data_IF_621907476269
#
_entry.id   IF_621907476269
#
_cell.length_a   1.000
_cell.length_b   1.000
_cell.length_c   1.000
_cell.angle_alpha   90.00
_cell.angle_beta   90.00
_cell.angle_gamma   90.00
#
_symmetry.space_group_name_H-M   'P 1'
#
loop_
_entity.id
_entity.type
_entity.pdbx_description
1 polymer ?
#
# COMPACT_ATOMS: atom_id res chain seq x y z
N UNK A 1 2.22 29.91 4.84
CA UNK A 1 1.62 28.85 3.75
C UNK A 1 1.60 27.39 5.32
N UNK A 2 0.52 26.64 5.42
CA UNK A 2 0.77 25.55 5.89
C UNK A 2 1.75 24.17 5.80
N UNK A 3 2.69 24.23 7.14
CA UNK A 3 3.84 23.80 6.87
C UNK A 3 3.37 22.06 6.88
N UNK A 4 4.11 21.06 5.65
CA UNK A 4 3.67 19.86 5.50
C UNK A 4 5.09 18.97 6.26
N UNK A 5 5.18 18.37 7.43
CA UNK A 5 6.63 17.20 8.08
C UNK A 5 5.46 16.36 7.24
N UNK A 6 6.44 15.11 7.14
CA UNK A 6 6.33 13.96 5.90
C UNK A 6 7.42 13.01 6.18
N UNK A 7 7.14 11.55 6.69
CA UNK A 7 8.30 10.77 6.04
C UNK A 7 7.79 9.64 5.04
N UNK A 8 8.02 9.16 4.17
CA UNK A 8 7.83 8.57 3.29
C UNK A 8 9.42 7.38 2.97
N UNK A 9 8.72 6.19 1.89
CA UNK A 9 9.61 5.60 1.64
C UNK A 9 9.41 5.30 -0.28
N UNK A 10 10.45 5.04 -0.84
CA UNK A 10 10.45 5.00 -2.33
C UNK A 10 11.20 3.82 -2.56
N UNK A 11 10.49 2.53 -3.46
CA UNK A 11 11.27 1.65 -3.50
C UNK A 11 10.59 0.63 -5.09
N UNK A 12 11.73 -0.38 -5.81
CA UNK A 12 11.50 -0.79 -6.69
C UNK A 12 11.85 -2.31 -6.37
N UNK A 13 10.91 -2.84 -7.02
CA UNK A 13 10.86 -4.80 -7.43
C UNK A 13 11.09 -5.25 -8.20
N UNK A 14 12.32 -5.66 -8.69
CA UNK A 14 12.79 -5.77 -9.53
C UNK A 14 12.45 -7.23 -10.39
N UNK A 15 11.73 -8.18 -9.08
CA UNK A 15 11.16 -9.46 -9.63
C UNK A 15 9.99 -9.45 -10.15
N UNK A 16 9.31 -8.08 -9.68
CA UNK A 16 7.91 -7.81 -10.64
C UNK A 16 7.28 -6.49 -11.53
N UNK A 17 8.72 -6.05 -11.73
CA UNK A 17 8.94 -4.91 -12.13
C UNK A 17 8.03 -3.72 -11.64
N UNK A 18 7.77 -3.81 -9.97
CA UNK A 18 7.19 -2.68 -9.37
C UNK A 18 7.20 -1.41 -9.13
N UNK A 19 7.52 -0.71 -8.91
CA UNK A 19 7.42 0.90 -8.22
C UNK A 19 6.70 1.40 -7.26
N UNK A 20 6.97 2.21 -5.99
CA UNK A 20 6.29 2.25 -5.16
C UNK A 20 6.32 3.50 -4.21
N UNK A 21 5.76 4.12 -3.64
CA UNK A 21 5.37 5.04 -2.46
C UNK A 21 4.49 4.43 -1.39
N UNK A 22 5.29 4.64 -0.29
CA UNK A 22 4.68 4.70 0.84
C UNK A 22 4.45 5.69 2.22
N UNK A 23 4.03 6.68 2.03
CA UNK A 23 3.91 8.01 3.22
C UNK A 23 2.79 8.28 4.17
N UNK A 24 3.35 8.95 5.23
CA UNK A 24 2.76 9.63 5.72
C UNK A 24 2.86 10.77 6.77
N UNK A 25 1.53 11.61 7.00
CA UNK A 25 1.91 13.01 7.84
C UNK A 25 0.87 14.02 8.79
N UNK A 26 1.20 14.31 9.48
CA UNK A 26 0.92 15.62 10.08
C UNK A 26 -0.17 16.76 8.84
N UNK A 27 -0.68 16.09 8.01
CA UNK A 27 -1.43 17.08 6.54
C UNK A 27 -2.39 15.99 6.22
N UNK A 28 -3.59 16.94 6.15
CA UNK A 28 -4.77 15.69 5.60
C UNK A 28 -4.35 15.34 4.06
N UNK A 29 -4.77 14.76 3.44
CA UNK A 29 -4.69 14.13 2.38
C UNK A 29 -3.44 14.20 1.44
N UNK A 30 -2.07 13.38 2.02
CA UNK A 30 -0.78 13.61 1.49
C UNK A 30 -0.66 12.78 0.78
N UNK A 31 -1.47 11.65 -0.20
CA UNK A 31 -1.17 10.95 -1.37
C UNK A 31 -1.46 11.87 -2.57
N UNK A 32 -2.39 12.94 -2.13
CA UNK A 32 -2.49 13.71 -3.97
C UNK A 32 -1.42 14.67 -3.77
N UNK A 33 -0.37 14.82 -3.13
CA UNK A 33 1.24 15.82 -3.31
C UNK A 33 2.54 15.30 -3.18
N UNK A 34 2.72 13.72 -2.15
CA UNK A 34 3.61 12.99 -2.11
C UNK A 34 3.74 12.13 -3.28
N UNK A 35 3.39 11.22 -3.54
CA UNK A 35 3.55 10.07 -4.36
C UNK A 35 3.70 10.19 -5.77
N UNK A 36 4.48 9.88 -6.61
CA UNK A 36 4.14 9.87 -7.36
C UNK A 36 4.79 8.53 -8.28
N UNK A 37 4.18 7.86 -9.36
CA UNK A 37 5.41 6.36 -9.81
C UNK A 37 4.58 6.48 -11.14
N UNK A 38 5.16 5.62 -12.01
CA UNK A 38 4.82 5.54 -13.74
C UNK A 38 6.07 4.04 -13.89
N UNK A 39 4.94 2.88 -14.32
CA UNK A 39 5.87 1.72 -14.52
C UNK A 39 7.02 1.40 -15.45
N UNK A 40 7.74 1.11 -15.50
CA UNK A 40 8.81 1.38 -16.56
C UNK A 40 9.79 2.51 -16.63
N UNK A 41 9.29 3.54 -15.98
CA UNK A 41 9.80 4.86 -15.23
C UNK A 41 10.50 4.93 -14.13
N UNK A 42 10.16 4.89 -13.06
CA UNK A 42 10.61 5.40 -11.79
C UNK A 42 9.52 5.80 -10.81
N UNK A 43 10.38 6.01 -9.84
CA UNK A 43 8.94 6.61 -8.80
C UNK A 43 9.99 7.68 -7.45
N UNK A 44 8.80 9.02 -7.50
CA UNK A 44 8.63 10.11 -7.26
C UNK A 44 8.09 10.03 -5.68
N UNK A 45 8.95 11.01 -4.57
CA UNK A 45 8.39 11.52 -3.16
C UNK A 45 8.65 12.88 -3.36
N UNK A 46 8.01 14.00 -3.47
CA UNK A 46 8.27 15.64 -3.00
C UNK A 46 7.54 15.79 -1.80
N UNK A 47 8.30 16.24 -0.85
CA UNK A 47 7.89 16.52 0.17
C UNK A 47 8.26 17.96 0.70
N UNK A 48 8.02 17.80 2.60
CA UNK A 48 8.70 19.16 3.03
C UNK A 48 7.64 20.23 2.08
N UNK A 49 8.16 21.52 2.33
CA UNK A 49 7.35 22.48 0.97
C UNK A 49 7.36 22.09 -0.66
N UNK A 50 6.90 20.74 -0.84
CA UNK A 50 6.75 19.67 -1.88
C UNK A 50 6.27 21.59 -3.44
N UNK A 51 7.47 20.77 -4.29
CA UNK A 51 6.88 20.92 -5.60
C UNK A 51 6.21 19.80 -6.20
N UNK A 52 5.29 19.44 -6.52
CA UNK A 52 4.54 18.81 -7.21
C UNK A 52 4.98 18.82 -8.70
N UNK A 53 5.43 19.40 -9.42
CA UNK A 53 5.94 19.22 -10.37
C UNK A 53 7.05 18.41 -10.91
N UNK A 54 8.05 18.17 -10.02
CA UNK A 54 8.94 17.16 -9.72
C UNK A 54 8.62 15.93 -9.96
N UNK A 55 7.27 15.38 -9.68
CA UNK A 55 6.78 14.13 -9.94
C UNK A 55 6.75 13.59 -11.31
N UNK A 56 5.97 14.49 -12.08
CA UNK A 56 5.69 14.44 -13.65
C UNK A 56 7.13 14.35 -14.13
N UNK A 57 8.04 15.21 -13.78
CA UNK A 57 8.68 15.80 -14.55
C UNK A 57 9.91 14.90 -14.02
N UNK A 58 10.55 14.34 -12.89
CA UNK A 58 11.07 13.39 -12.50
C UNK A 58 10.91 11.90 -13.62
N UNK A 59 9.54 11.54 -13.10
CA UNK A 59 9.27 10.32 -14.34
C UNK A 59 9.48 10.79 -15.73
N UNK A 60 9.66 11.82 -16.22
CA UNK A 60 9.49 11.61 -17.80
C UNK A 60 11.19 11.90 -18.02
N UNK A 61 11.86 12.71 -17.04
CA UNK A 61 13.59 12.42 -16.90
C UNK A 61 14.18 10.82 -17.09
N UNK A 62 13.44 10.38 -16.05
CA UNK A 62 13.69 8.51 -16.20
C UNK A 62 13.36 7.68 -17.33
N UNK A 63 12.29 7.93 -17.62
CA UNK A 63 11.51 7.44 -18.72
C UNK A 63 12.56 7.42 -20.34
N UNK A 64 13.48 8.66 -20.07
CA UNK A 64 14.33 9.00 -21.25
C UNK A 64 15.79 8.31 -20.73
N UNK A 65 15.55 7.76 -19.71
CA UNK A 65 16.83 7.00 -19.13
C UNK A 65 17.69 7.34 -18.69
N UNK A 66 17.49 8.61 -17.67
CA UNK A 66 18.14 9.23 -16.78
C UNK A 66 18.10 8.43 -15.55
N UNK A 67 19.10 8.52 -14.81
CA UNK A 67 19.09 7.94 -13.93
C UNK A 67 18.35 8.92 -12.45
N UNK A 68 18.39 7.90 -11.02
CA UNK A 68 17.33 8.90 -10.01
C UNK A 68 18.43 9.78 -9.87
N UNK A 69 19.63 9.74 -9.59
CA UNK A 69 20.55 10.76 -9.55
C UNK A 69 20.51 12.14 -10.53
N UNK A 70 20.42 11.40 -11.50
CA UNK A 70 20.48 13.01 -12.62
C UNK A 70 19.13 13.43 -12.60
N UNK A 71 18.49 12.59 -12.50
CA UNK A 71 16.79 13.66 -12.54
C UNK A 71 16.66 14.38 -11.40
N UNK A 72 17.09 13.95 -10.37
CA UNK A 72 17.36 14.54 -9.25
C UNK A 72 17.99 15.92 -9.50
N UNK A 73 18.83 15.96 -9.63
CA UNK A 73 19.98 17.49 -10.17
C UNK A 73 19.84 18.04 -11.14
N UNK A 74 18.86 17.50 -11.99
CA UNK A 74 17.94 18.30 -13.13
C UNK A 74 16.58 18.80 -12.43
N UNK A 75 16.36 18.34 -11.55
CA UNK A 75 15.07 19.18 -11.17
C UNK A 75 15.53 20.29 -9.76
N UNK A 76 16.37 19.95 -9.06
CA UNK A 76 16.73 21.14 -7.75
C UNK A 76 17.58 22.39 -8.61
N UNK A 77 18.52 21.76 -9.91
CA UNK A 77 19.12 22.69 -10.73
C UNK A 77 18.74 24.32 -10.86
N UNK A 78 16.66 23.54 -10.99
CA UNK A 78 15.80 24.77 -11.91
C UNK A 78 14.69 25.14 -10.86
N UNK A 79 15.00 24.88 -9.48
CA UNK A 79 14.36 25.42 -8.34
C UNK A 79 15.10 26.18 -7.34
N UNK A 80 14.77 27.76 -7.21
CA UNK A 80 15.66 28.69 -6.19
C UNK A 80 15.16 28.09 -4.87
N UNK A 81 13.94 27.63 -4.42
CA UNK A 81 13.99 27.09 -3.10
C UNK A 81 14.06 25.52 -2.76
N UNK A 82 14.89 25.41 -3.49
CA UNK A 82 15.89 24.11 -3.03
C UNK A 82 15.96 23.94 -1.86
N UNK A 83 16.30 24.49 -1.12
CA UNK A 83 17.08 24.43 0.27
C UNK A 83 15.44 23.86 1.18
N UNK A 84 14.34 24.45 0.80
CA UNK A 84 13.10 23.90 1.55
C UNK A 84 12.56 22.72 1.03
N UNK A 85 13.08 22.18 0.36
CA UNK A 85 12.77 20.68 -0.37
C UNK A 85 13.01 19.51 0.17
N UNK A 86 12.78 18.88 -0.03
CA UNK A 86 12.71 17.45 0.32
C UNK A 86 12.40 16.24 -0.43
N UNK A 87 13.48 14.99 -1.10
CA UNK A 87 12.60 14.27 -2.50
C UNK A 87 13.35 13.30 -2.21
N UNK A 88 12.41 11.96 -2.36
CA UNK A 88 13.31 10.73 -2.82
C UNK A 88 12.42 10.34 -4.03
N UNK A 89 13.58 9.38 -5.06
CA UNK A 89 13.44 8.89 -6.02
C UNK A 89 14.07 7.80 -6.30
N UNK A 90 13.76 6.78 -7.02
CA UNK A 90 13.87 5.49 -7.63
C UNK A 90 13.61 5.45 -9.13
N UNK A 91 14.88 4.88 -9.86
CA UNK A 91 14.54 5.06 -11.43
C UNK A 91 14.26 3.59 -12.12
N UNK A 92 13.77 3.39 -13.01
CA UNK A 92 13.83 2.03 -13.89
C UNK A 92 15.12 0.96 -13.41
N UNK A 93 15.54 1.29 -13.13
CA UNK A 93 17.01 -0.15 -12.85
C UNK A 93 16.88 0.40 -11.47
N UNK A 94 16.10 0.20 -10.35
CA UNK A 94 16.29 0.72 -8.92
C UNK A 94 17.25 1.53 -8.12
N UNK A 95 18.53 2.27 -8.89
CA UNK A 95 19.55 3.42 -8.38
C UNK A 95 18.29 4.39 -8.06
N UNK A 96 18.79 4.87 -6.79
CA UNK A 96 17.77 5.43 -5.83
C UNK A 96 18.87 7.20 -5.13
N UNK A 97 18.25 7.95 -5.17
CA UNK A 97 18.43 9.20 -4.77
C UNK A 97 17.82 9.68 -3.79
N UNK A 98 18.22 10.24 -2.83
CA UNK A 98 17.52 11.40 -2.15
C UNK A 98 18.27 12.52 -1.57
N UNK A 99 17.16 13.86 -1.73
CA UNK A 99 17.74 15.55 -1.45
C UNK A 99 17.10 15.70 -0.08
N UNK A 100 17.53 16.14 0.94
CA UNK A 100 16.82 17.18 2.28
C UNK A 100 17.33 18.38 2.34
N UNK A 101 16.87 19.29 1.96
CA UNK A 101 17.42 20.98 1.77
C UNK A 101 17.79 21.48 3.02
N UNK A 102 18.88 22.43 3.05
CA UNK A 102 19.37 23.17 4.79
C UNK A 102 17.97 23.40 5.55
N UNK A 103 17.55 23.85 4.83
CA UNK A 103 15.79 24.32 5.56
C UNK A 103 14.64 23.66 5.91
N UNK A 104 14.93 22.14 5.68
CA UNK A 104 13.95 21.75 6.39
C UNK A 104 14.07 21.44 7.49
N UNK A 105 13.18 21.27 8.26
CA UNK A 105 12.93 21.44 9.92
C UNK A 105 13.42 20.38 10.33
N UNK A 106 14.26 20.34 11.69
CA UNK A 106 15.22 19.48 11.75
C UNK A 106 13.87 18.63 12.75
N UNK A 107 13.80 17.39 13.32
CA UNK A 107 14.56 16.07 12.47
C UNK A 107 14.50 15.84 11.28
N UNK A 108 15.65 16.05 10.23
CA UNK A 108 15.21 15.95 8.55
C UNK A 108 16.34 15.00 8.07
N UNK A 109 16.19 14.40 7.31
CA UNK A 109 17.07 13.26 6.35
C UNK A 109 16.78 12.43 5.65
N UNK A 110 17.68 11.46 5.02
CA UNK A 110 17.31 10.23 4.62
C UNK A 110 18.06 9.08 4.83
N UNK A 111 18.00 8.19 3.76
CA UNK A 111 18.72 7.09 3.39
C UNK A 111 18.39 6.50 2.06
N UNK A 112 19.37 6.12 1.73
CA UNK A 112 19.56 5.50 0.36
C UNK A 112 20.11 3.77 0.38
N UNK A 113 19.24 2.95 -0.27
CA UNK A 113 19.74 1.51 -0.08
C UNK A 113 19.41 0.73 -1.07
N UNK A 114 20.05 -0.49 -1.36
CA UNK A 114 19.46 -1.33 -2.72
C UNK A 114 17.84 -1.18 -3.07
N UNK A 115 17.66 -0.66 -4.31
CA UNK A 115 16.02 -0.13 -4.98
C UNK A 115 15.43 0.41 -3.68
N UNK A 116 15.82 1.54 -3.03
CA UNK A 116 15.20 1.99 -2.62
C UNK A 116 15.71 3.13 -1.92
N UNK A 117 14.74 4.55 -1.38
CA UNK A 117 15.25 5.29 -0.22
C UNK A 117 13.90 6.02 0.04
N UNK A 118 14.68 6.08 1.54
CA UNK A 118 13.54 7.15 2.68
C UNK A 118 13.92 7.89 2.84
N UNK A 119 12.79 8.97 3.34
CA UNK A 119 13.43 10.44 3.80
C UNK A 119 11.83 10.81 4.55
N UNK A 120 12.17 11.59 5.50
CA UNK A 120 11.82 12.62 6.00
C UNK A 120 12.01 13.87 6.81
N UNK A 121 10.91 15.23 7.50
CA UNK A 121 11.07 15.89 7.95
C UNK A 121 10.71 16.27 9.37
N UNK A 122 11.03 16.86 9.83
CA UNK A 122 10.32 17.85 11.50
C UNK A 122 9.66 15.97 12.28
N UNK A 123 10.73 14.99 12.08
CA UNK A 123 10.65 13.95 12.81
C UNK A 123 10.88 14.19 14.02
N UNK A 124 10.36 12.78 15.06
CA UNK A 124 10.85 12.67 16.44
C UNK A 124 12.53 12.63 16.55
N UNK A 125 13.43 12.35 15.79
CA UNK A 125 14.64 11.77 15.52
C UNK A 125 15.09 10.84 14.41
N UNK A 126 16.47 10.37 14.16
CA UNK A 126 16.91 9.97 13.11
C UNK A 126 16.39 8.41 13.55
N UNK A 127 15.92 7.53 14.39
CA UNK A 127 15.73 6.53 14.56
C UNK A 127 14.87 6.08 14.04
N UNK A 128 13.39 7.44 13.29
CA UNK A 128 12.18 6.72 12.39
C UNK A 128 13.01 6.81 10.89
N UNK A 129 14.10 6.86 10.55
CA UNK A 129 14.27 6.64 9.52
C UNK A 129 14.92 4.89 9.12
N UNK A 130 16.02 4.71 10.23
CA UNK A 130 16.73 3.89 10.66
C UNK A 130 15.77 2.63 11.08
N UNK A 131 14.17 2.84 11.27
CA UNK A 131 13.30 1.87 11.95
C UNK A 131 12.67 1.28 10.46
N UNK A 132 12.50 2.52 9.34
CA UNK A 132 11.68 2.41 8.31
C UNK A 132 12.79 1.31 7.19
N UNK A 133 14.05 1.87 7.24
CA UNK A 133 15.16 1.23 6.33
C UNK A 133 15.17 -0.25 6.49
N UNK A 134 15.72 -0.35 8.20
CA UNK A 134 15.70 -1.88 8.33
C UNK A 134 14.81 -2.77 8.16
N UNK A 135 13.28 -2.14 8.61
CA UNK A 135 12.07 -3.21 7.97
C UNK A 135 11.87 -3.36 7.08
N UNK A 136 11.87 -2.59 6.00
CA UNK A 136 12.04 -2.73 4.50
C UNK A 136 13.32 -3.51 3.79
N UNK A 137 14.34 -3.65 4.64
CA UNK A 137 15.49 -4.60 3.74
C UNK A 137 15.37 -6.06 4.82
N UNK A 138 14.75 -5.89 6.13
CA UNK A 138 14.90 -7.16 7.07
C UNK A 138 13.30 -8.00 6.22
N UNK A 139 12.39 -7.35 5.65
CA UNK A 139 11.54 -7.90 5.09
C UNK A 139 11.15 -8.73 3.85
N UNK A 140 10.61 -10.24 3.09
CA UNK A 140 10.59 -11.16 2.19
C UNK A 140 9.23 -10.79 1.52
N UNK A 141 8.28 -9.98 2.03
CA UNK A 141 7.10 -9.66 1.44
C UNK A 141 7.14 -8.89 0.27
N UNK A 142 5.53 -9.10 -0.21
CA UNK A 142 5.51 -8.28 -1.75
C UNK A 142 5.70 -6.63 -1.80
N UNK A 143 6.15 -6.40 -2.85
CA UNK A 143 6.59 -4.94 -2.90
C UNK A 143 5.61 -3.59 -1.67
N UNK A 144 4.06 -3.99 -1.92
CA UNK A 144 3.43 -3.23 -1.06
C UNK A 144 3.23 -3.31 0.26
N UNK A 145 3.42 -4.67 0.86
CA UNK A 145 3.46 -4.72 1.98
C UNK A 145 5.00 -4.66 2.72
N UNK A 146 5.84 -4.65 1.92
CA UNK A 146 7.17 -4.17 2.17
C UNK A 146 7.35 -2.54 2.79
N UNK A 147 6.54 -2.15 1.82
CA UNK A 147 6.36 -0.43 1.90
C UNK A 147 5.47 0.11 3.15
N UNK A 148 4.62 -1.07 3.20
CA UNK A 148 4.02 -0.76 4.36
C UNK A 148 3.75 -1.02 5.89
N UNK A 149 4.66 -2.15 5.82
CA UNK A 149 5.41 -2.59 7.18
C UNK A 149 6.45 -1.31 7.46
N UNK A 150 7.44 -0.71 6.63
CA UNK A 150 8.19 0.32 6.45
C UNK A 150 7.58 1.70 7.00
N UNK A 151 6.63 1.91 6.77
CA UNK A 151 5.82 2.76 6.55
C UNK A 151 5.35 2.61 8.43
N UNK A 152 4.84 1.83 8.61
CA UNK A 152 4.43 1.28 10.25
C UNK A 152 5.17 1.27 11.03
N UNK A 153 6.66 0.99 10.90
CA UNK A 153 7.55 0.55 11.56
C UNK A 153 8.27 2.08 11.82
N UNK A 154 8.36 3.01 10.92
CA UNK A 154 8.62 4.30 11.05
C UNK A 154 7.58 5.18 12.19
N UNK A 155 6.21 5.17 12.11
CA UNK A 155 4.59 5.63 12.25
C UNK A 155 5.12 5.39 14.20
N UNK A 156 5.43 3.79 14.43
CA UNK A 156 5.42 3.54 15.83
C UNK A 156 7.40 4.12 15.94
N UNK A 157 8.08 4.19 15.50
CA UNK A 157 9.58 4.46 15.95
C UNK A 157 9.26 6.11 16.53
N UNK A 158 8.03 6.52 16.02
CA UNK A 158 7.82 8.39 16.58
C UNK A 158 7.24 9.34 15.49
N UNK A 159 7.82 8.64 13.93
CA UNK A 159 7.43 9.81 13.42
C UNK A 159 7.09 11.06 12.88
N UNK A 160 6.07 11.80 12.43
CA UNK A 160 6.14 13.09 12.81
C UNK A 160 5.75 13.70 14.30
N UNK A 161 6.86 14.81 14.79
CA UNK A 161 6.90 15.02 15.99
C UNK A 161 5.80 15.91 16.40
N UNK A 162 4.88 16.61 14.92
CA UNK A 162 3.51 16.93 15.12
C UNK A 162 2.26 16.31 15.67
N UNK A 163 2.49 14.83 15.49
CA UNK A 163 1.15 13.54 15.22
C UNK A 163 1.22 13.24 13.86
N UNK A 164 0.28 12.65 14.38
CA UNK A 164 -0.76 11.53 12.67
C UNK A 164 -1.78 12.14 12.32
N UNK A 165 -1.94 12.30 10.99
CA UNK A 165 -3.19 12.73 10.37
C UNK A 165 -3.88 11.96 9.23
N UNK A 166 -2.28 11.76 7.69
CA UNK A 166 -2.92 10.85 6.95
C UNK A 166 -1.69 10.48 6.37
N UNK A 167 -2.06 9.16 5.59
CA UNK A 167 -0.97 7.87 5.38
C UNK A 167 -2.00 7.81 3.66
N UNK A 168 -1.15 7.46 2.87
CA UNK A 168 -1.14 6.57 1.59
C UNK A 168 -0.08 5.56 1.01
N UNK A 169 -0.39 4.86 0.05
CA UNK A 169 0.64 3.81 -0.26
C UNK A 169 0.04 4.03 -2.22
N UNK A 170 1.18 4.04 -2.98
CA UNK A 170 0.90 4.12 -4.53
C UNK A 170 1.76 2.95 -5.23
N UNK A 171 1.53 1.85 -5.54
CA UNK A 171 2.52 0.94 -6.55
C UNK A 171 1.90 0.78 -7.72
N UNK A 172 3.26 0.73 -8.90
CA UNK A 172 2.63 0.47 -10.04
C UNK A 172 3.44 -0.35 -10.54
N UNK A 173 2.48 -1.39 -11.10
CA UNK A 173 3.83 -2.65 -12.33
C UNK A 173 3.11 -2.78 -13.63
N UNK A 174 3.63 -2.67 -14.63
CA UNK A 174 3.21 -2.97 -16.11
C UNK A 174 2.05 -3.91 -15.58
N UNK A 175 0.61 -3.31 -16.41
CA UNK A 175 -0.86 -4.26 -16.45
C UNK A 175 -0.77 -4.60 -14.57
N UNK A 176 -0.41 -3.78 -13.49
CA UNK A 176 -0.71 -4.08 -12.66
C UNK A 176 -2.20 -3.98 -11.93
N UNK A 177 -2.97 -2.89 -12.34
CA UNK A 177 -4.47 -2.39 -12.27
C UNK A 177 -5.60 -3.74 -12.72
N UNK A 178 -6.59 -3.57 -11.89
CA UNK A 178 -7.47 -4.12 -12.41
C UNK A 178 -8.18 -4.79 -13.31
N UNK A 179 -7.94 -5.99 -14.01
CA UNK A 179 -8.02 -6.60 -15.27
C UNK A 179 -7.28 -6.63 -15.92
N UNK A 180 -6.09 -5.70 -15.63
CA UNK A 180 -4.88 -5.57 -16.39
C UNK A 180 -5.23 -4.13 -17.38
N UNK A 181 -5.98 -3.54 -16.96
CA UNK A 181 -6.36 -2.45 -18.00
C UNK A 181 -5.08 -1.55 -17.93
N UNK A 182 -4.61 -0.72 -16.66
CA UNK A 182 -3.68 -0.05 -16.69
C UNK A 182 -2.36 -0.35 -15.63
N UNK A 183 -1.78 0.33 -15.64
CA UNK A 183 -0.55 -0.40 -14.73
C UNK A 183 -0.64 0.04 -13.21
N UNK A 184 -1.66 0.49 -12.10
CA UNK A 184 -1.99 1.54 -11.31
C UNK A 184 -2.12 -0.31 -10.26
N UNK A 185 -1.44 -0.95 -9.90
CA UNK A 185 -1.39 -1.91 -9.13
C UNK A 185 -2.04 -1.86 -7.46
N UNK A 186 -1.52 -0.80 -6.92
CA UNK A 186 -1.78 -0.68 -5.57
C UNK A 186 -2.35 1.16 -5.36
N UNK A 187 -3.69 1.87 -4.89
CA UNK A 187 -3.22 3.29 -4.63
C UNK A 187 -4.79 3.58 -3.46
N UNK A 188 -4.37 3.28 -2.24
CA UNK A 188 -5.15 3.22 -1.40
C UNK A 188 -4.43 4.42 -0.55
N UNK A 189 -5.49 5.50 0.24
CA UNK A 189 -5.51 6.71 0.75
C UNK A 189 -6.43 6.64 1.93
N UNK A 190 -5.76 7.19 3.32
CA UNK A 190 -6.36 7.77 4.19
C UNK A 190 -6.08 9.05 4.78
N UNK A 191 -7.26 10.07 4.17
CA UNK A 191 -6.59 11.59 3.93
C UNK A 191 -7.30 12.28 4.97
N UNK A 192 -7.80 11.64 6.43
CA UNK A 192 -7.99 11.99 7.35
C UNK A 192 -7.92 10.85 8.57
N UNK A 193 -7.40 10.61 9.49
CA UNK A 193 -7.53 9.32 10.62
C UNK A 193 -6.41 9.77 11.51
N UNK A 194 -7.04 9.69 13.04
CA UNK A 194 -6.05 9.44 14.46
C UNK A 194 -4.97 9.01 13.81
N UNK A 195 -4.98 7.44 13.42
CA UNK A 195 -4.38 6.44 13.19
C UNK A 195 -4.27 5.86 11.92
N UNK A 196 -3.73 6.86 10.99
CA UNK A 196 -4.02 6.75 9.39
C UNK A 196 -2.91 5.38 9.48
N UNK A 197 -1.93 5.36 9.83
CA UNK A 197 -1.04 4.47 8.65
C UNK A 197 -1.47 3.08 9.15
N UNK A 198 -2.27 2.43 10.54
CA UNK A 198 -2.69 1.60 10.96
C UNK A 198 -4.04 1.34 10.39
N UNK A 199 -4.88 2.26 10.09
CA UNK A 199 -5.60 2.39 8.90
C UNK A 199 -5.63 1.79 7.31
N UNK A 200 -4.42 2.23 7.12
CA UNK A 200 -4.02 2.09 5.50
C UNK A 200 -3.52 0.61 5.90
N UNK A 201 -2.96 -0.23 6.91
CA UNK A 201 -2.74 -1.38 6.83
C UNK A 201 -3.65 -2.11 6.94
N UNK A 202 -5.17 -1.87 7.54
CA UNK A 202 -6.23 -2.54 7.28
C UNK A 202 -7.28 -2.54 5.65
N UNK A 203 -7.16 -1.15 5.04
CA UNK A 203 -7.32 -1.46 4.19
C UNK A 203 -6.60 -2.29 2.38
N UNK A 204 -4.92 -2.43 2.93
CA UNK A 204 -4.15 -3.51 2.42
C UNK A 204 -4.44 -4.95 2.75
N UNK A 205 -4.87 -4.85 3.51
CA UNK A 205 -5.37 -6.43 4.11
C UNK A 205 -6.40 -6.60 2.87
N UNK A 206 -7.34 -6.05 3.22
CA UNK A 206 -8.68 -5.77 1.91
C UNK A 206 -8.48 -6.27 1.21
N UNK A 207 -6.94 -5.67 0.60
CA UNK A 207 -6.49 -5.78 -0.87
C UNK A 207 -6.60 -7.05 -1.15
N UNK A 208 -5.76 -7.83 -0.35
CA UNK A 208 -4.92 -8.76 -0.67
C UNK A 208 -6.07 -10.10 -0.37
N UNK A 209 -7.42 -9.95 0.76
CA UNK A 209 -8.68 -10.69 0.72
C UNK A 209 -9.29 -10.25 -0.26
N UNK A 210 -9.59 -9.23 -1.34
CA UNK A 210 -10.17 -9.60 -2.27
C UNK A 210 -9.39 -9.71 -3.90
N UNK A 211 -8.04 -9.65 -4.02
CA UNK A 211 -7.54 -9.32 -5.49
C UNK A 211 -6.39 -10.57 -4.73
N UNK A 212 -5.85 -10.80 -3.48
CA UNK A 212 -4.99 -12.06 -3.50
C UNK A 212 -5.46 -13.03 -3.86
N UNK A 213 -4.19 -14.47 -3.76
CA UNK A 213 -4.64 -16.13 -4.14
C UNK A 213 -4.39 -16.50 -2.50
N UNK A 214 -5.05 -17.12 -1.94
CA UNK A 214 -4.26 -18.80 -0.84
C UNK A 214 -3.43 -19.02 -1.59
N UNK A 215 -2.50 -20.06 -1.09
CA UNK A 215 -1.68 -21.03 -1.38
C UNK A 215 -2.88 -22.02 -1.36
N UNK A 216 -2.79 -23.61 -1.73
CA UNK A 216 -3.25 -24.68 -1.81
C UNK A 216 -3.79 -25.28 -0.13
N UNK A 217 -2.64 -24.96 0.51
CA UNK A 217 -2.84 -25.15 2.13
C UNK A 217 -3.71 -24.58 2.64
N UNK A 218 -4.13 -23.39 2.75
CA UNK A 218 -4.60 -22.46 2.80
C UNK A 218 -6.72 -22.57 2.36
N UNK A 219 -7.10 -23.58 1.48
CA UNK A 219 -8.59 -23.75 1.10
C UNK A 219 -9.15 -24.93 1.92
N UNK A 220 -9.69 -24.30 2.40
CA UNK A 220 -10.92 -25.15 3.24
C UNK A 220 -12.30 -25.77 2.61
N UNK A 221 -11.99 -27.30 2.76
CA UNK A 221 -13.36 -27.77 2.36
C UNK A 221 -14.24 -27.22 3.41
N UNK A 222 -15.67 -27.27 2.66
CA UNK A 222 -17.06 -26.57 2.89
C UNK A 222 -17.67 -28.05 3.85
N UNK A 223 -17.13 -28.60 4.77
CA UNK A 223 -17.40 -29.39 5.52
C UNK A 223 -18.99 -29.31 6.36
N UNK A 224 -19.30 -30.02 6.79
CA UNK A 224 -21.05 -29.54 7.79
C UNK A 224 -20.42 -28.75 8.67
N UNK A 225 -19.64 -28.32 9.46
CA UNK A 225 -19.35 -27.15 10.39
C UNK A 225 -19.20 -26.00 9.69
N UNK A 226 -18.26 -25.51 8.60
CA UNK A 226 -18.30 -24.71 7.81
C UNK A 226 -19.15 -24.57 7.50
N UNK A 227 -20.08 -25.51 6.45
CA UNK A 227 -21.59 -25.11 6.53
C UNK A 227 -22.44 -24.66 6.38
N UNK A 228 -22.84 -25.43 8.25
CA UNK A 228 -24.00 -24.80 8.74
C UNK A 228 -23.05 -23.29 9.57
N UNK A 229 -22.09 -22.89 9.22
CA UNK A 229 -21.45 -21.31 9.67
C UNK A 229 -22.08 -20.66 8.38
N UNK A 230 -22.08 -20.89 7.64
CA UNK A 230 -22.15 -20.11 6.17
C UNK A 230 -23.70 -20.22 5.98
N UNK A 231 -24.44 -21.20 5.81
CA UNK A 231 -26.02 -21.50 5.81
C UNK A 231 -26.79 -20.13 6.99
N UNK A 232 -26.32 -20.14 7.86
CA UNK A 232 -26.75 -19.55 9.02
C UNK A 232 -26.56 -18.04 8.86
N UNK A 233 -25.02 -17.82 8.43
CA UNK A 233 -24.98 -16.32 7.91
C UNK A 233 -26.06 -16.09 7.08
N UNK A 234 -25.87 -16.94 5.73
CA UNK A 234 -26.91 -16.72 4.52
C UNK A 234 -28.40 -16.60 4.81
N UNK A 235 -28.40 -17.41 6.08
CA UNK A 235 -30.37 -17.21 6.58
C UNK A 235 -30.18 -15.91 7.44
N UNK A 236 -29.75 -15.63 8.14
CA UNK A 236 -29.61 -13.99 8.96
C UNK A 236 -29.52 -12.59 7.64
N UNK A 237 -28.93 -13.05 6.68
CA UNK A 237 -28.73 -11.91 5.86
C UNK A 237 -30.08 -12.03 4.76
N UNK A 238 -30.85 -13.14 4.83
CA UNK A 238 -32.59 -13.42 3.85
C UNK A 238 -32.04 -14.33 2.72
N UNK A 239 -31.13 -14.79 2.59
CA UNK A 239 -30.91 -15.84 1.34
C UNK A 239 -31.85 -17.05 1.43
N UNK A 240 -31.75 -17.66 0.30
CA UNK A 240 -32.39 -18.93 0.13
C UNK A 240 -31.94 -20.09 1.30
N UNK A 241 -32.18 -19.90 2.59
CA UNK A 241 -31.91 -21.07 3.63
C UNK A 241 -32.83 -21.43 4.59
N UNK A 242 -33.38 -22.08 4.11
CA UNK A 242 -35.35 -22.75 5.27
C UNK A 242 -34.03 -22.99 6.35
N UNK A 243 -33.55 -24.04 6.50
CA UNK A 243 -32.94 -25.11 7.27
C UNK A 243 -31.24 -24.53 7.61
N UNK A 244 -30.72 -24.56 8.25
CA UNK A 244 -29.14 -24.89 8.82
C UNK A 244 -29.39 -26.34 8.96
N UNK A 245 -28.61 -27.39 7.57
CA UNK A 245 -28.55 -28.62 7.83
C UNK A 245 -27.44 -28.80 8.10
N UNK A 246 -26.47 -28.00 7.84
CA UNK A 246 -24.88 -28.75 7.37
C UNK A 246 -24.74 -29.63 6.08
N UNK A 247 -25.33 -29.35 5.10
CA UNK A 247 -25.73 -30.30 3.77
C UNK A 247 -24.89 -29.29 2.85
N UNK A 248 -23.92 -29.51 2.26
CA UNK A 248 -23.43 -28.42 1.00
C UNK A 248 -24.17 -29.37 -0.16
N UNK A 249 -25.46 -29.20 -0.49
CA UNK A 249 -26.64 -29.38 -1.34
C UNK A 249 -26.43 -28.50 -2.37
N UNK A 250 -27.58 -28.61 -3.45
CA UNK A 250 -27.62 -27.47 -4.81
C UNK A 250 -28.19 -26.26 -3.68
N UNK A 251 -29.20 -26.56 -2.83
CA UNK A 251 -29.91 -24.93 -2.89
C UNK A 251 -28.74 -24.04 -2.04
N UNK A 252 -27.65 -24.70 -1.44
CA UNK A 252 -26.80 -24.26 -0.04
C UNK A 252 -25.69 -23.48 -1.42
N UNK A 253 -25.68 -24.67 -2.45
CA UNK A 253 -24.29 -23.75 -3.75
C UNK A 253 -25.32 -22.75 -3.85
N UNK A 254 -26.69 -22.65 -4.61
CA UNK A 254 -27.26 -21.57 -4.94
C UNK A 254 -26.66 -20.26 -4.22
N UNK A 255 -27.70 -20.34 -3.05
CA UNK A 255 -27.21 -19.45 -2.36
C UNK A 255 -26.32 -18.92 -1.63
N UNK A 256 -25.17 -19.38 -1.75
CA UNK A 256 -23.58 -19.45 -1.71
C UNK A 256 -23.31 -18.29 -2.48
N UNK A 257 -23.61 -19.11 -4.33
CA UNK A 257 -22.80 -18.27 -5.27
C UNK A 257 -23.37 -16.65 -4.96
N UNK A 258 -24.62 -16.53 -4.99
CA UNK A 258 -25.18 -15.17 -4.46
C UNK A 258 -24.76 -14.41 -3.08
N UNK A 259 -24.46 -14.60 -2.38
CA UNK A 259 -23.79 -14.62 -1.01
C UNK A 259 -22.39 -14.14 -1.38
N UNK A 260 -21.36 -15.36 -1.87
CA UNK A 260 -20.18 -14.54 -2.19
C UNK A 260 -19.91 -13.68 -3.78
N UNK A 261 -20.60 -13.64 -4.01
CA UNK A 261 -20.71 -13.05 -5.02
C UNK A 261 -21.02 -11.24 -4.68
N UNK A 262 -22.47 -11.15 -3.94
CA UNK A 262 -22.63 -9.94 -3.49
C UNK A 262 -21.26 -9.63 -2.37
N UNK A 263 -20.90 -10.04 -2.20
CA UNK A 263 -19.56 -9.96 -0.85
C UNK A 263 -18.15 -10.08 -1.86
N UNK A 264 -18.42 -9.93 -3.59
CA UNK A 264 -17.05 -10.02 -4.08
C UNK A 264 -15.98 -11.13 -3.73
N UNK A 265 -16.30 -12.04 -3.84
CA UNK A 265 -15.51 -13.14 -3.17
C UNK A 265 -15.30 -14.48 -4.77
N UNK A 266 -16.03 -14.54 -5.42
CA UNK A 266 -16.06 -15.31 -6.51
C UNK A 266 -15.12 -16.23 -6.30
N UNK A 267 -13.80 -15.78 -7.10
CA UNK A 267 -12.61 -15.87 -7.50
C UNK A 267 -12.07 -17.07 -6.31
N UNK A 268 -12.48 -17.01 -5.29
CA UNK A 268 -11.97 -17.02 -3.88
C UNK A 268 -12.75 -18.53 -2.95
N UNK A 269 -14.08 -18.97 -4.24
CA UNK A 269 -14.74 -20.24 -3.98
C UNK A 269 -14.75 -20.69 -5.04
N UNK A 270 -14.38 -22.19 -4.87
CA UNK A 270 -14.30 -23.73 -5.96
C UNK A 270 -15.95 -24.06 -5.01
N UNK A 271 -17.24 -23.37 -5.88
CA UNK A 271 -18.84 -23.65 -5.25
C UNK A 271 -18.89 -24.96 -5.77
N UNK A 272 -18.10 -25.88 -6.86
CA UNK A 272 -18.26 -26.78 -7.31
C UNK A 272 -17.68 -28.03 -6.71
N UNK A 273 -16.25 -28.15 -6.47
CA UNK A 273 -15.85 -28.60 -5.24
C UNK A 273 -16.12 -28.70 -3.88
N UNK A 274 -16.67 -27.14 -3.29
CA UNK A 274 -17.39 -27.14 -2.36
C UNK A 274 -16.09 -26.41 -1.52
N UNK A 275 -15.28 -25.60 -2.20
CA UNK A 275 -14.20 -24.92 -1.21
C UNK A 275 -14.29 -23.80 -1.44
N UNK A 276 -13.59 -23.29 -0.26
CA UNK A 276 -13.60 -21.71 0.59
C UNK A 276 -12.44 -21.41 0.78
N UNK A 277 -11.38 -20.48 0.52
CA UNK A 277 -9.93 -19.66 0.72
C UNK A 277 -10.64 -19.73 2.43
N UNK A 278 -9.61 -20.35 3.27
CA UNK A 278 -9.79 -19.72 4.84
C UNK A 278 -9.66 -18.30 4.93
N UNK A 279 -8.96 -17.68 4.34
CA UNK A 279 -8.98 -15.89 4.62
C UNK A 279 -10.33 -15.64 4.77
N UNK A 280 -11.36 -16.08 3.73
CA UNK A 280 -12.42 -15.36 3.51
C UNK A 280 -13.31 -16.04 3.91
N UNK A 281 -13.24 -17.66 4.28
CA UNK A 281 -14.21 -17.82 5.29
C UNK A 281 -14.00 -17.15 7.26
N UNK A 282 -12.76 -16.94 7.60
CA UNK A 282 -12.40 -16.17 9.03
C UNK A 282 -12.98 -14.81 8.94
N UNK A 283 -12.89 -13.96 7.41
CA UNK A 283 -13.78 -12.60 7.46
C UNK A 283 -14.86 -12.36 7.44
N UNK A 284 -15.74 -13.70 6.71
CA UNK A 284 -17.22 -13.46 6.62
C UNK A 284 -17.74 -13.80 8.08
N UNK A 285 -16.99 -14.96 8.91
CA UNK A 285 -17.20 -15.25 10.17
C UNK A 285 -17.16 -13.92 11.08
N UNK A 286 -16.05 -13.57 11.02
CA UNK A 286 -15.64 -12.29 11.71
C UNK A 286 -16.80 -10.89 12.00
N UNK A 287 -16.96 -10.48 10.25
CA UNK A 287 -18.15 -9.24 9.48
C UNK A 287 -19.54 -9.38 10.29
N UNK A 288 -19.91 -11.05 9.96
CA UNK A 288 -21.39 -11.26 10.43
C UNK A 288 -21.52 -11.93 11.50
N UNK A 289 -20.96 -12.97 12.38
CA UNK A 289 -21.36 -13.07 13.67
C UNK A 289 -20.16 -13.10 14.54
N UNK A 290 -19.13 -11.60 14.33
CA UNK A 290 -18.23 -11.23 15.79
C UNK A 290 -18.55 -9.75 16.29
#
# INVERSE_FOLDING_TARGET
>A
MNRISTFSIVAYDAAVDAWGIAVASKFPAVGAVVPWAQAGAGAVATQSYANTTFGPEGLDLMSKGRSAQEALNELLANDEERDLRQVGIVDAQGRSATFTGADCFEWAGGKIGENYCVQGNILTGPEVIEQMASTFEGSKKDLPERLLDALLAADQAGGDRRGKQSAAIYVVKPEGGYGGFNDRWIDYRVDDHENPVSRLTEILGLHSLYFGKSPSEEELEIDAAVCEALQQIMQDLGYDIEEVTGEYDQKTQTALRQFIGNENFEERTDFERGRIDQPVYEYLLKKFRG
#
